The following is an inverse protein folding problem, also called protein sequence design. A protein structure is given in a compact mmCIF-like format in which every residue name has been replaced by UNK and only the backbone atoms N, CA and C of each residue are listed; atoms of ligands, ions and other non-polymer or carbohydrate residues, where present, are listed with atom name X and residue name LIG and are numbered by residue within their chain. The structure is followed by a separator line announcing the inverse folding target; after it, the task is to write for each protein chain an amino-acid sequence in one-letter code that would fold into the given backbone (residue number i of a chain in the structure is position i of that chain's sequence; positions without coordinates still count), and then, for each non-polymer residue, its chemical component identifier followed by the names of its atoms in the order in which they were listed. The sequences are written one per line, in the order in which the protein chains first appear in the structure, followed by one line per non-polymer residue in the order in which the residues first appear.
data_IF_766766441427
#
_entry.id   IF_766766441427
#
_cell.length_a   1.000
_cell.length_b   1.000
_cell.length_c   1.000
_cell.angle_alpha   90.00
_cell.angle_beta   90.00
_cell.angle_gamma   90.00
#
_symmetry.space_group_name_H-M   'P 1'
#
loop_
_entity.id
_entity.type
_entity.pdbx_description
1 polymer ?
#
# COMPACT_ATOMS: atom_id res chain seq x y z
N UNK A 1 9.90 -11.24 7.56
CA UNK A 1 9.58 -9.59 7.52
C UNK A 1 11.03 -9.21 7.30
N UNK A 2 11.30 -7.89 6.67
CA UNK A 2 12.43 -7.46 6.99
C UNK A 2 13.02 -6.47 7.69
N UNK A 3 11.48 -6.27 8.76
CA UNK A 3 12.08 -5.56 10.46
C UNK A 3 12.91 -6.31 11.09
N UNK A 4 12.13 -7.86 10.99
CA UNK A 4 13.17 -9.23 11.91
C UNK A 4 14.34 -9.43 12.11
N UNK A 5 15.01 -8.28 11.25
CA UNK A 5 16.50 -8.74 11.50
C UNK A 5 17.34 -7.74 12.02
N UNK A 6 18.35 -7.92 12.54
CA UNK A 6 19.43 -7.47 13.66
C UNK A 6 19.85 -6.08 12.89
N UNK A 7 19.95 -6.17 11.63
CA UNK A 7 20.66 -4.93 11.29
C UNK A 7 19.53 -3.57 10.52
N UNK A 8 18.21 -4.27 10.99
CA UNK A 8 17.09 -2.93 10.82
C UNK A 8 16.94 -2.31 11.94
N UNK A 9 17.47 -1.14 11.76
CA UNK A 9 17.38 0.10 13.21
C UNK A 9 16.51 1.45 12.59
N UNK A 10 16.13 1.74 11.49
CA UNK A 10 14.91 2.33 12.03
C UNK A 10 14.00 2.27 10.06
N UNK A 11 12.93 2.08 10.66
CA UNK A 11 12.01 2.04 9.17
C UNK A 11 11.22 3.49 8.59
N UNK A 12 11.98 3.99 7.53
CA UNK A 12 10.89 4.95 6.58
C UNK A 12 9.53 4.49 6.48
N UNK A 13 8.31 5.49 6.90
CA UNK A 13 7.70 4.79 6.60
C UNK A 13 6.15 5.89 6.44
N UNK A 14 4.98 5.87 5.87
CA UNK A 14 4.09 6.78 5.50
C UNK A 14 3.02 6.75 6.72
N UNK A 15 3.54 5.99 8.01
CA UNK A 15 2.83 5.33 9.21
C UNK A 15 1.16 5.05 8.83
N UNK A 16 1.13 3.95 7.56
CA UNK A 16 0.25 3.05 7.89
C UNK A 16 0.61 1.90 8.68
N UNK A 17 -0.88 1.91 9.17
CA UNK A 17 -1.70 0.43 10.73
C UNK A 17 -0.57 -0.54 10.21
N UNK A 18 -0.55 -1.16 9.13
CA UNK A 18 0.40 -2.35 8.94
C UNK A 18 1.69 -2.15 9.07
N UNK A 19 2.49 -1.43 8.51
CA UNK A 19 4.01 -1.04 8.89
C UNK A 19 4.41 -0.60 10.43
N UNK A 20 3.26 0.34 11.21
CA UNK A 20 3.31 0.50 12.32
C UNK A 20 3.38 -0.88 13.51
N UNK A 21 1.86 -1.66 12.75
CA UNK A 21 2.37 -2.74 13.84
C UNK A 21 3.50 -3.48 13.88
N UNK A 22 4.14 -3.66 12.90
CA UNK A 22 5.11 -4.50 12.15
C UNK A 22 6.80 -4.01 12.81
N UNK A 23 6.76 -2.63 12.83
CA UNK A 23 7.83 -1.64 13.71
C UNK A 23 7.56 -2.11 15.14
N UNK A 24 6.18 -1.76 15.57
CA UNK A 24 6.28 -2.09 17.20
C UNK A 24 6.64 -3.40 17.61
N UNK A 25 6.26 -4.72 16.55
CA UNK A 25 6.55 -6.00 16.94
C UNK A 25 7.94 -6.49 17.14
N UNK A 26 8.65 -5.39 16.14
CA UNK A 26 10.32 -5.80 16.37
C UNK A 26 11.15 -4.79 16.96
N UNK A 27 10.45 -3.63 17.89
CA UNK A 27 10.76 -2.04 18.78
C UNK A 27 11.76 -1.60 17.72
N UNK A 28 11.52 -1.33 16.39
CA UNK A 28 12.21 -0.60 15.33
C UNK A 28 11.57 0.59 15.26
N UNK A 29 12.91 2.08 15.95
CA UNK A 29 11.96 3.20 15.47
C UNK A 29 11.55 3.44 13.80
N UNK A 30 11.11 4.51 13.89
CA UNK A 30 10.55 5.26 12.79
C UNK A 30 10.66 6.71 12.22
N UNK A 31 11.08 6.39 11.19
CA UNK A 31 10.54 7.70 9.97
C UNK A 31 9.88 7.70 9.63
N UNK A 32 8.40 8.97 10.22
CA UNK A 32 7.86 9.00 9.88
C UNK A 32 7.47 9.95 8.66
N UNK A 33 6.79 10.02 7.62
CA UNK A 33 6.25 10.37 6.21
C UNK A 33 4.87 10.78 5.93
N UNK A 34 4.21 11.12 6.74
CA UNK A 34 2.90 10.96 6.41
C UNK A 34 2.48 12.28 5.32
N UNK A 35 1.63 11.26 4.54
CA UNK A 35 1.07 11.85 3.19
C UNK A 35 0.06 12.63 3.21
N UNK A 36 -1.30 12.30 3.10
CA UNK A 36 -2.98 12.41 3.29
C UNK A 36 -3.53 11.67 4.55
N UNK A 37 -4.19 12.73 5.21
CA UNK A 37 -5.62 11.68 6.34
C UNK A 37 -5.39 11.45 7.34
N UNK A 38 -5.54 10.33 7.63
CA UNK A 38 -5.40 9.42 9.24
C UNK A 38 -3.98 9.73 9.38
N UNK A 39 -2.89 9.17 8.22
CA UNK A 39 -1.35 9.00 8.60
C UNK A 39 -0.68 9.82 9.49
N UNK A 40 -1.37 11.47 9.51
CA UNK A 40 -1.14 12.65 9.88
C UNK A 40 -1.47 12.79 11.55
N UNK A 41 -2.49 11.73 12.17
CA UNK A 41 -2.54 11.75 13.18
C UNK A 41 -1.86 10.34 13.87
N UNK A 42 -1.97 9.29 13.43
CA UNK A 42 -0.74 8.64 13.49
C UNK A 42 1.11 9.22 13.79
N UNK A 43 0.98 9.95 12.41
CA UNK A 43 2.29 10.31 13.00
C UNK A 43 2.85 11.35 14.25
N UNK A 44 1.73 12.08 14.47
CA UNK A 44 1.10 13.09 15.84
C UNK A 44 1.29 11.96 16.99
N UNK A 45 0.70 11.35 17.26
CA UNK A 45 0.78 10.08 18.45
C UNK A 45 2.34 9.18 18.65
N UNK A 46 2.71 8.97 17.33
CA UNK A 46 4.15 8.57 17.44
C UNK A 46 5.23 9.09 18.19
N UNK A 47 5.34 10.77 17.56
CA UNK A 47 6.09 11.22 17.83
C UNK A 47 5.81 11.79 19.41
N UNK A 48 4.40 12.40 19.75
CA UNK A 48 3.98 12.52 21.43
C UNK A 48 4.91 11.19 22.22
N UNK A 49 4.43 9.60 21.78
CA UNK A 49 5.17 8.39 22.57
C UNK A 49 6.26 8.19 22.35
N UNK A 50 7.14 8.98 21.52
CA UNK A 50 8.40 9.41 21.59
C UNK A 50 9.42 8.12 20.59
N UNK A 51 8.29 7.43 19.96
CA UNK A 51 9.29 6.02 18.68
C UNK A 51 8.76 6.67 17.59
N UNK A 52 8.84 7.88 17.26
CA UNK A 52 8.83 8.59 15.62
C UNK A 52 9.73 10.24 15.72
N UNK A 53 10.60 10.04 14.43
CA UNK A 53 10.36 11.68 14.23
C UNK A 53 9.69 11.82 12.83
N UNK A 54 9.49 12.83 12.50
CA UNK A 54 8.70 13.35 11.37
C UNK A 54 9.00 13.96 10.41
N UNK A 55 8.85 13.49 8.80
CA UNK A 55 9.29 15.02 7.53
C UNK A 55 8.07 15.39 7.06
N UNK A 56 7.73 16.04 7.68
CA UNK A 56 6.21 16.65 6.98
C UNK A 56 6.57 17.90 6.18
N UNK A 57 5.92 17.30 5.08
CA UNK A 57 6.13 18.09 3.82
C UNK A 57 5.35 19.33 3.45
N UNK A 58 4.72 19.45 4.62
CA UNK A 58 3.64 20.48 4.56
C UNK A 58 4.43 22.15 5.44
N UNK A 59 5.03 21.09 6.64
CA UNK A 59 5.99 22.13 7.42
C UNK A 59 7.08 22.73 7.22
N UNK A 60 7.66 22.05 6.21
CA UNK A 60 9.14 21.95 6.06
C UNK A 60 9.32 21.65 4.83
N UNK A 61 10.36 21.95 4.14
CA UNK A 61 11.32 21.21 3.28
C UNK A 61 11.66 19.87 2.72
N UNK A 62 11.41 19.32 1.98
CA UNK A 62 12.07 18.13 1.95
C UNK A 62 13.49 17.62 1.37
N UNK A 63 14.56 17.83 2.65
CA UNK A 63 15.67 17.77 1.47
C UNK A 63 16.38 16.26 2.23
N UNK A 64 17.74 15.59 1.80
CA UNK A 64 18.33 14.85 1.81
C UNK A 64 18.96 14.87 3.37
N UNK A 65 19.43 16.07 3.97
CA UNK A 65 19.79 16.05 4.77
C UNK A 65 19.11 16.02 5.72
N UNK A 66 18.02 16.49 6.04
CA UNK A 66 16.75 16.80 7.25
C UNK A 66 16.65 15.12 7.55
N UNK A 67 16.35 14.26 5.60
CA UNK A 67 16.27 12.61 6.09
C UNK A 67 17.39 12.17 6.83
N UNK A 68 18.87 12.47 6.43
CA UNK A 68 19.62 11.75 7.14
C UNK A 68 19.65 11.97 8.09
N UNK A 69 19.69 13.64 8.81
CA UNK A 69 20.12 13.23 10.13
C UNK A 69 18.87 13.14 11.44
N UNK A 70 17.83 12.89 10.78
CA UNK A 70 16.79 12.32 11.66
C UNK A 70 17.13 11.04 11.60
N UNK A 71 17.30 10.18 10.58
CA UNK A 71 17.67 8.33 10.56
C UNK A 71 18.38 8.22 11.48
N UNK A 72 19.89 9.10 11.20
CA UNK A 72 21.21 8.90 12.22
C UNK A 72 20.89 9.09 13.71
N UNK A 73 19.89 10.35 13.90
CA UNK A 73 19.51 10.03 15.76
C UNK A 73 18.62 9.25 15.70
N UNK A 74 17.81 8.73 15.09
CA UNK A 74 16.70 8.12 15.59
C UNK A 74 17.93 6.33 15.42
N UNK A 75 18.73 6.11 14.58
CA UNK A 75 19.58 4.98 14.71
C UNK A 75 20.29 5.23 16.18
N UNK A 76 21.00 6.40 16.35
CA UNK A 76 21.95 6.56 17.51
C UNK A 76 21.53 6.06 19.05
N UNK A 77 20.13 6.85 19.06
CA UNK A 77 19.50 7.23 20.63
C UNK A 77 18.78 6.22 20.56
N UNK A 78 19.64 5.78 21.78
CA UNK A 78 18.31 4.41 22.20
C UNK A 78 16.80 4.63 23.09
N UNK A 79 16.66 6.19 23.14
CA UNK A 79 14.89 6.24 23.56
C UNK A 79 14.18 6.40 22.91
N UNK A 80 14.62 6.38 21.56
CA UNK A 80 13.44 5.74 20.59
C UNK A 80 12.91 4.16 20.74
N UNK A 81 14.31 3.28 20.32
CA UNK A 81 14.16 1.86 20.95
C UNK A 81 13.43 1.71 22.03
N UNK A 82 13.45 2.13 23.52
CA UNK A 82 13.31 2.30 24.73
C UNK A 82 11.23 2.62 24.56
N UNK A 83 11.42 3.85 23.77
CA UNK A 83 9.79 4.41 23.60
C UNK A 83 9.28 3.13 22.71
N UNK A 84 9.73 2.55 21.61
CA UNK A 84 9.14 1.88 20.46
C UNK A 84 8.97 0.30 21.55
N UNK A 85 9.94 -0.23 22.24
CA UNK A 85 9.76 -1.03 23.18
C UNK A 85 8.33 -1.15 24.44
N UNK A 86 8.42 0.38 24.71
CA UNK A 86 7.30 0.17 25.62
C UNK A 86 5.97 0.45 24.90
N UNK A 87 5.17 0.84 23.50
CA UNK A 87 4.81 0.54 23.05
C UNK A 87 4.47 -1.30 22.50
N UNK A 88 5.50 -1.66 22.33
CA UNK A 88 5.25 -3.25 22.36
C UNK A 88 5.01 -4.11 23.45
N UNK A 89 5.10 -3.80 24.85
CA UNK A 89 4.90 -4.06 25.73
C UNK A 89 3.32 -3.90 25.86
N UNK A 90 2.96 -2.36 25.83
CA UNK A 90 1.32 -2.14 25.83
C UNK A 90 0.44 -2.72 24.81
N UNK A 91 1.08 -3.21 23.57
CA UNK A 91 0.05 -3.94 22.49
C UNK A 91 -0.11 -5.24 23.00
N UNK A 92 1.20 -5.84 23.35
CA UNK A 92 1.06 -7.28 23.92
C UNK A 92 0.30 -7.65 25.42
N UNK A 93 0.09 -6.19 26.43
CA UNK A 93 -0.45 -6.32 27.51
C UNK A 93 -1.88 -5.98 26.77
N UNK A 94 -2.49 -5.73 25.86
CA UNK A 94 -3.77 -5.48 25.65
C UNK A 94 -3.89 -6.91 24.78
N UNK A 95 -3.23 -8.01 24.53
CA UNK A 95 -3.87 -9.15 24.44
C UNK A 95 -3.52 -9.34 22.41
N UNK A 96 -3.26 -8.26 21.98
CA UNK A 96 -2.93 -8.19 20.42
C UNK A 96 -3.57 -9.18 20.04
N UNK A 97 -2.94 -9.88 18.21
CA UNK A 97 -3.58 -10.51 18.27
C UNK A 97 -4.47 -12.14 18.45
N UNK A 98 -3.89 -12.23 19.75
CA UNK A 98 -4.71 -13.45 20.38
C UNK A 98 -6.12 -12.74 21.40
N UNK A 99 -5.98 -11.77 21.62
CA UNK A 99 -7.32 -10.93 21.72
C UNK A 99 -8.31 -10.80 20.68
N UNK A 100 -7.66 -10.65 19.50
CA UNK A 100 -8.41 -10.18 17.98
C UNK A 100 -9.29 -11.43 17.97
N UNK A 101 -8.54 -12.05 17.98
CA UNK A 101 -8.40 -14.18 17.74
C UNK A 101 -10.01 -14.39 18.57
N UNK A 102 -9.96 -14.31 19.44
CA UNK A 102 -10.80 -14.15 20.53
C UNK A 102 -12.26 -13.74 20.43
N UNK A 103 -11.97 -12.47 20.27
CA UNK A 103 -13.05 -11.34 19.23
C UNK A 103 -13.73 -11.91 18.72
N UNK A 104 -13.11 -12.82 17.11
CA UNK A 104 -13.47 -13.36 16.61
C UNK A 104 -14.72 -14.61 16.57
N UNK A 105 -13.76 -16.05 17.00
CA UNK A 105 -14.31 -16.44 17.69
C UNK A 105 -15.61 -16.49 18.71
N UNK A 106 -15.78 -15.56 19.62
CA UNK A 106 -16.66 -15.49 20.22
C UNK A 106 -17.92 -14.64 19.20
N UNK A 107 -17.60 -13.87 18.48
CA UNK A 107 -18.53 -13.38 17.35
C UNK A 107 -19.58 -14.51 16.26
N UNK A 108 -18.52 -15.09 15.55
CA UNK A 108 -18.58 -16.63 15.52
C UNK A 108 -19.63 -17.33 15.72
N UNK A 109 -19.55 -17.56 17.81
CA UNK A 109 -20.67 -18.24 17.85
C UNK A 109 -21.67 -17.85 18.19
N UNK A 110 -22.42 -16.35 17.91
CA UNK A 110 -23.64 -15.58 17.80
C UNK A 110 -24.08 -15.26 16.76
N UNK A 111 -22.79 -15.60 16.27
CA UNK A 111 -23.71 -14.88 14.49
C UNK A 111 -22.56 -15.44 13.49
N UNK A 112 -23.71 -16.19 11.79
CA UNK A 112 -23.02 -16.64 11.16
C UNK A 112 -21.83 -16.10 10.34
N UNK A 113 -21.04 -16.05 9.74
CA UNK A 113 -19.31 -15.31 9.09
C UNK A 113 -19.97 -14.56 8.24
N UNK A 114 -21.14 -14.05 8.14
CA UNK A 114 -21.48 -13.51 6.66
C UNK A 114 -20.47 -12.76 6.48
N UNK A 115 -19.21 -12.05 6.97
CA UNK A 115 -18.05 -11.13 6.47
C UNK A 115 -16.71 -12.17 6.99
N UNK A 116 -16.75 -13.26 6.97
CA UNK A 116 -15.58 -13.82 6.89
C UNK A 116 -15.39 -15.17 5.52
N UNK A 117 -16.42 -14.98 5.07
CA UNK A 117 -16.64 -16.26 3.78
C UNK A 117 -16.15 -15.52 2.58
N UNK A 118 -15.57 -16.28 1.50
CA UNK A 118 -14.30 -15.64 0.67
C UNK A 118 -16.11 -14.58 -0.16
N UNK A 119 -15.74 -13.69 -0.89
CA UNK A 119 -16.23 -12.83 -0.98
C UNK A 119 -16.84 -13.28 -2.42
N UNK A 120 -16.06 -14.06 -2.59
CA UNK A 120 -16.17 -15.04 -4.54
C UNK A 120 -17.55 -15.68 -4.34
N UNK A 121 -17.96 -16.66 -2.77
CA UNK A 121 -19.36 -17.30 -3.17
C UNK A 121 -20.59 -16.31 -2.69
N UNK A 122 -20.78 -15.08 -2.46
CA UNK A 122 -21.72 -13.96 -2.51
C UNK A 122 -21.93 -13.33 -3.95
N UNK A 123 -21.02 -13.80 -5.31
CA UNK A 123 -21.43 -13.04 -6.01
C UNK A 123 -21.48 -13.70 -7.41
N UNK A 124 -22.56 -13.41 -8.15
CA UNK A 124 -22.61 -14.21 -9.11
C UNK A 124 -21.61 -14.34 -10.15
N UNK A 125 -21.61 -15.39 -10.65
CA UNK A 125 -20.86 -15.89 -11.76
C UNK A 125 -19.93 -15.02 -12.67
N UNK A 126 -20.78 -14.28 -13.47
CA UNK A 126 -20.19 -13.03 -14.57
C UNK A 126 -19.43 -11.95 -13.82
N UNK A 127 -19.35 -11.68 -12.37
CA UNK A 127 -18.62 -11.20 -11.27
C UNK A 127 -17.29 -12.00 -10.83
N UNK A 128 -18.01 -12.87 -10.33
CA UNK A 128 -16.93 -13.71 -9.97
C UNK A 128 -15.77 -14.09 -11.17
N UNK A 129 -16.04 -14.13 -12.42
CA UNK A 129 -15.00 -14.84 -13.17
C UNK A 129 -14.29 -13.53 -13.95
N UNK A 130 -14.82 -12.26 -13.68
CA UNK A 130 -13.81 -10.58 -14.15
C UNK A 130 -14.56 -10.82 -15.76
N UNK A 131 -15.96 -11.50 -16.03
CA UNK A 131 -16.23 -11.55 -17.45
C UNK A 131 -16.45 -10.35 -18.66
N UNK A 132 -16.73 -9.40 -17.79
CA UNK A 132 -16.99 -8.12 -18.42
C UNK A 132 -15.97 -7.52 -18.49
N UNK A 133 -14.83 -7.57 -17.62
CA UNK A 133 -13.66 -6.78 -17.86
C UNK A 133 -13.09 -7.91 -19.16
N UNK A 134 -13.02 -8.90 -19.08
CA UNK A 134 -12.31 -9.51 -20.17
C UNK A 134 -12.69 -9.60 -21.79
N UNK A 135 -14.23 -9.38 -21.36
CA UNK A 135 -15.01 -8.69 -23.15
C UNK A 135 -14.07 -7.46 -23.42
N UNK A 136 -14.51 -5.72 -22.40
CA UNK A 136 -14.00 -5.12 -22.70
C UNK A 136 -12.74 -5.05 -23.03
N UNK A 137 -11.36 -6.08 -22.83
CA UNK A 137 -10.21 -5.41 -23.14
C UNK A 137 -10.40 -6.20 -24.86
N UNK A 138 -11.06 -7.27 -24.33
CA UNK A 138 -11.00 -8.14 -25.98
C UNK A 138 -11.56 -7.16 -27.14
N UNK A 139 -12.38 -6.50 -26.89
CA UNK A 139 -13.48 -5.27 -27.82
C UNK A 139 -12.03 -4.50 -28.33
N UNK A 140 -11.51 -4.05 -27.32
CA UNK A 140 -10.17 -3.01 -27.43
C UNK A 140 -9.30 -3.71 -28.18
N UNK A 141 -8.93 -4.58 -27.61
CA UNK A 141 -7.51 -5.32 -28.54
C UNK A 141 -8.15 -5.55 -30.06
N UNK A 142 -9.13 -5.75 -30.45
CA UNK A 142 -10.30 -6.31 -31.80
C UNK A 142 -9.74 -5.02 -32.46
N UNK A 143 -10.11 -3.93 -31.58
CA UNK A 143 -10.89 -2.91 -32.23
C UNK A 143 -9.31 -2.41 -33.06
N UNK A 144 -8.09 -2.39 -31.83
CA UNK A 144 -6.83 -2.10 -32.62
C UNK A 144 -6.11 -2.58 -33.73
N UNK A 145 -6.43 -3.85 -33.58
CA UNK A 145 -5.94 -4.46 -34.36
C UNK A 145 -6.62 -4.88 -35.82
N UNK A 146 -7.62 -4.51 -35.93
CA UNK A 146 -8.60 -3.96 -37.27
C UNK A 146 -8.47 -2.90 -37.91
N UNK A 147 -8.01 -1.61 -36.68
CA UNK A 147 -7.54 -0.26 -37.18
C UNK A 147 -6.24 -0.40 -37.84
N UNK A 148 -5.43 -1.64 -37.07
CA UNK A 148 -3.98 -1.58 -37.92
C UNK A 148 -4.45 -2.26 -38.93
N UNK A 149 -5.44 -3.01 -39.24
CA UNK A 149 -5.06 -4.23 -40.61
C UNK A 149 -5.90 -2.86 -42.06
N UNK A 150 -6.61 -2.27 -41.15
CA UNK A 150 -7.50 -1.13 -42.42
C UNK A 150 -6.49 -0.29 -42.72
N UNK A 151 -5.51 0.65 -41.74
CA UNK A 151 -4.43 1.11 -41.98
C UNK A 151 -3.52 0.87 -43.28
N UNK A 152 -3.10 -0.75 -42.50
CA UNK A 152 -1.89 -0.87 -43.67
C UNK A 152 -2.58 -1.53 -45.60
N UNK A 153 -3.61 -1.98 -45.50
CA UNK A 153 -4.53 -2.02 -46.46
C UNK A 153 -4.78 -1.05 -46.97
N UNK A 154 -5.36 0.19 -46.74
CA UNK A 154 -5.78 1.91 -47.36
C UNK A 154 -3.81 2.38 -47.73
N UNK A 155 -3.40 2.03 -46.69
CA UNK A 155 -1.72 2.41 -47.45
C UNK A 155 -1.20 1.85 -48.26
N UNK A 156 -1.69 0.05 -48.49
CA UNK A 156 -1.32 -0.61 -50.01
C UNK A 156 -2.38 -0.64 -50.93
N UNK A 157 -3.10 -0.33 -51.10
CA UNK A 157 -4.22 0.07 -51.77
C UNK A 157 -4.83 1.35 -52.45
N UNK A 158 -3.91 2.26 -51.60
CA UNK A 158 -4.64 3.44 -51.81
C UNK A 158 -3.51 4.54 -52.67
N UNK A 159 -2.33 3.48 -52.99
CA UNK A 159 -1.17 4.12 -53.61
C UNK A 159 -1.36 3.63 -55.10
N UNK A 160 -2.41 2.63 -55.47
CA UNK A 160 -2.43 2.27 -56.80
C UNK A 160 -3.52 3.26 -58.11
N UNK A 161 -4.12 4.03 -56.84
CA UNK A 161 -4.99 5.78 -57.12
C UNK A 161 -4.57 6.84 -58.14
N UNK A 162 -3.81 7.07 -57.92
CA UNK A 162 -3.16 8.09 -58.15
C UNK A 162 -1.50 8.26 -59.69
N UNK A 163 -1.54 7.36 -59.94
CA UNK A 163 -0.69 6.86 -61.16
C UNK A 163 -1.48 7.46 -63.03
N UNK A 164 -2.43 7.35 -63.02
CA UNK A 164 -3.36 7.59 -64.00
C UNK A 164 -4.20 9.32 -64.11
N UNK A 165 -3.41 10.25 -64.24
CA UNK A 165 -3.66 11.60 -65.02
C UNK A 165 -2.71 12.25 -65.22
N UNK A 166 -2.18 12.47 -66.71
CA UNK A 166 -1.18 13.22 -66.89
C UNK A 166 -0.98 12.48 -68.58
N UNK A 167 -2.07 12.74 -69.44
CA UNK A 167 -1.82 13.20 -70.90
C UNK A 167 -3.04 14.10 -71.22
#
# INVERSE_FOLDING_TARGET
MILHHRNTKVIVTHTRLGSLSESIDDATPMLAFPLFGDQMSIEYHLQEAGAALALHWREEPITAAAGTDRTVCLSTDPSFVEATKRLYQISKREGGAVKAAVIVEDLMMFSPPIHLTPSNDSVSFLASTNLDVYLVILLRVGSFLYAIVAFVSMVLFGGKKNIKKTE
#
